data_IF_100726412497
#
_entry.id   IF_100726412497
#
_cell.length_a   1.000
_cell.length_b   1.000
_cell.length_c   1.000
_cell.angle_alpha   90.00
_cell.angle_beta   90.00
_cell.angle_gamma   90.00
#
_symmetry.space_group_name_H-M   'P 1'
#
loop_
_entity.id
_entity.type
_entity.pdbx_description
1 polymer ?
#
# COMPACT_ATOMS: atom_id res chain seq x y z
N UNK A 1 -34.58 2.61 12.74
CA UNK A 1 -33.26 2.22 11.97
C UNK A 1 -32.60 3.52 11.15
N UNK A 2 -32.09 4.87 11.89
CA UNK A 2 -31.63 5.62 10.74
C UNK A 2 -30.43 6.00 11.69
N UNK A 3 -28.91 5.67 10.95
CA UNK A 3 -27.82 5.82 11.51
C UNK A 3 -27.21 6.63 11.15
N UNK A 4 -27.10 7.84 11.15
CA UNK A 4 -26.71 9.37 11.16
C UNK A 4 -25.21 8.97 10.83
N UNK A 5 -24.83 9.25 9.75
CA UNK A 5 -23.03 9.06 9.69
C UNK A 5 -22.56 10.55 10.35
N UNK A 6 -22.90 10.37 11.03
CA UNK A 6 -21.76 11.58 11.80
C UNK A 6 -20.35 11.74 11.04
N UNK A 7 -19.63 12.01 10.16
CA UNK A 7 -17.82 12.17 9.58
C UNK A 7 -17.30 12.75 10.98
N UNK A 8 -17.04 12.00 11.85
CA UNK A 8 -15.91 12.76 13.12
C UNK A 8 -14.52 12.84 11.82
N UNK A 9 -14.77 13.49 11.41
CA UNK A 9 -13.44 14.20 10.58
C UNK A 9 -12.86 14.89 12.01
N UNK A 10 -12.07 14.00 12.81
CA UNK A 10 -10.91 14.53 13.82
C UNK A 10 -9.87 15.78 13.33
N UNK A 11 -10.69 16.93 13.04
CA UNK A 11 -9.60 17.65 13.02
C UNK A 11 -8.66 18.03 14.43
N UNK A 12 -7.80 17.99 14.72
CA UNK A 12 -7.00 18.18 15.77
C UNK A 12 -6.82 19.48 15.63
N UNK A 13 -7.92 20.05 17.05
CA UNK A 13 -8.27 21.63 17.38
C UNK A 13 -7.00 21.72 18.00
N UNK A 14 -6.23 23.07 17.43
CA UNK A 14 -4.91 23.28 18.03
C UNK A 14 -5.23 24.22 19.58
N UNK A 15 -4.62 23.68 20.29
CA UNK A 15 -5.64 24.07 21.89
C UNK A 15 -3.77 24.63 22.45
N UNK A 16 -3.89 26.04 21.89
CA UNK A 16 -2.48 26.71 23.23
C UNK A 16 -2.80 26.73 24.73
N UNK A 17 -1.95 26.18 25.40
CA UNK A 17 -1.65 26.15 26.87
C UNK A 17 -2.16 26.80 27.87
N UNK A 18 -2.68 28.15 27.28
CA UNK A 18 -3.77 28.82 28.53
C UNK A 18 -4.95 29.28 27.88
N UNK A 19 -5.48 28.51 27.25
CA UNK A 19 -6.77 28.38 26.23
C UNK A 19 -6.66 30.19 25.71
N UNK A 20 -5.84 30.14 24.92
CA UNK A 20 -6.09 31.24 23.88
C UNK A 20 -5.91 30.92 22.43
N UNK A 21 -6.65 31.81 22.41
CA UNK A 21 -6.95 31.37 20.41
C UNK A 21 -5.81 31.65 19.56
N UNK A 22 -5.47 30.30 19.03
CA UNK A 22 -4.48 30.43 18.01
C UNK A 22 -4.15 31.45 16.44
N UNK A 23 -3.30 32.28 16.36
CA UNK A 23 -3.51 33.13 15.89
C UNK A 23 -3.53 32.73 14.22
N UNK A 24 -3.97 32.86 13.37
CA UNK A 24 -4.72 32.64 11.94
C UNK A 24 -3.33 33.55 10.74
N UNK A 25 -2.29 32.09 10.36
CA UNK A 25 -1.18 32.90 9.60
C UNK A 25 -1.90 32.44 8.31
N UNK A 26 -1.16 32.93 7.01
CA UNK A 26 -0.81 32.66 5.69
C UNK A 26 0.52 32.31 5.29
N UNK A 27 0.22 31.14 4.73
CA UNK A 27 1.73 31.07 4.05
C UNK A 27 1.87 31.56 2.85
N UNK A 28 3.58 32.12 2.94
CA UNK A 28 3.71 32.98 1.81
C UNK A 28 4.70 32.31 0.82
N UNK A 29 4.78 30.79 0.88
CA UNK A 29 5.31 29.17 -0.01
C UNK A 29 4.84 29.40 -1.35
N UNK A 30 5.93 29.73 -2.60
CA UNK A 30 5.41 29.16 -4.00
C UNK A 30 4.41 27.82 -4.03
N UNK A 31 4.90 27.24 -3.00
CA UNK A 31 4.51 25.46 -3.32
C UNK A 31 2.68 25.65 -2.83
N UNK A 32 2.35 26.81 -1.96
CA UNK A 32 0.84 26.70 -1.14
C UNK A 32 0.55 28.05 -0.99
N UNK A 33 0.97 28.99 -1.84
CA UNK A 33 0.21 30.45 -1.59
C UNK A 33 -1.05 30.37 -1.02
N UNK A 34 -1.59 31.02 -0.34
CA UNK A 34 -2.60 31.32 0.55
C UNK A 34 -2.82 30.26 1.51
N UNK A 35 -2.35 29.36 1.42
CA UNK A 35 -2.73 28.08 2.86
C UNK A 35 -2.79 28.99 4.37
N UNK A 36 -3.77 28.93 4.90
CA UNK A 36 -4.55 29.33 6.35
C UNK A 36 -3.65 28.06 7.21
N UNK A 37 -2.42 28.67 8.07
CA UNK A 37 -2.71 27.66 9.63
C UNK A 37 -2.71 28.23 10.65
N UNK A 38 -3.22 27.27 11.80
CA UNK A 38 -3.18 28.03 13.13
C UNK A 38 -1.82 28.00 13.63
N UNK A 39 -1.50 28.80 14.47
CA UNK A 39 -0.32 29.04 15.31
C UNK A 39 -0.19 29.76 16.86
N UNK A 40 0.35 29.25 17.93
CA UNK A 40 0.07 29.96 19.13
C UNK A 40 1.53 30.74 19.05
N UNK A 41 0.89 31.83 19.36
CA UNK A 41 1.57 33.15 19.30
C UNK A 41 3.18 33.41 20.35
N UNK A 42 3.08 32.66 21.24
CA UNK A 42 3.98 32.94 22.40
C UNK A 42 4.63 31.65 21.77
N UNK A 43 6.00 32.34 21.95
CA UNK A 43 7.19 31.19 21.47
C UNK A 43 7.43 30.17 22.21
N UNK A 44 7.33 29.79 23.51
CA UNK A 44 7.27 28.86 24.04
C UNK A 44 6.07 28.06 24.29
N UNK A 45 5.23 28.53 24.03
CA UNK A 45 3.91 27.43 23.69
C UNK A 45 4.05 27.03 22.06
N UNK A 46 4.85 27.96 21.24
CA UNK A 46 4.94 27.05 19.77
C UNK A 46 5.87 25.98 20.08
N UNK A 47 7.26 26.14 21.18
CA UNK A 47 7.96 24.93 20.93
C UNK A 47 7.40 23.41 21.42
N UNK A 48 6.34 24.05 22.73
CA UNK A 48 5.63 22.61 23.39
C UNK A 48 4.31 22.32 22.18
N UNK A 49 3.74 23.06 21.54
CA UNK A 49 2.68 22.42 20.68
C UNK A 49 3.67 21.37 19.09
N UNK A 50 4.88 22.18 19.08
CA UNK A 50 5.63 21.50 18.03
C UNK A 50 5.87 20.21 18.48
N UNK A 51 6.67 20.32 19.51
CA UNK A 51 7.15 19.33 19.95
C UNK A 51 5.82 17.73 20.23
N UNK A 52 4.98 18.20 20.62
CA UNK A 52 3.70 17.08 20.87
C UNK A 52 3.14 16.52 19.69
N UNK A 53 3.49 17.81 18.81
CA UNK A 53 2.71 17.80 17.07
C UNK A 53 4.27 16.82 16.45
N UNK A 54 5.43 16.73 16.55
CA UNK A 54 6.52 16.06 16.39
C UNK A 54 6.23 14.46 16.60
N UNK A 55 6.09 14.79 18.38
CA UNK A 55 5.95 12.70 18.67
C UNK A 55 4.76 12.60 18.15
N UNK A 56 3.96 13.18 17.67
CA UNK A 56 2.56 12.20 17.48
C UNK A 56 2.30 11.61 15.75
N UNK A 57 3.41 12.53 14.86
CA UNK A 57 3.43 12.57 13.54
C UNK A 57 4.59 11.30 13.95
N UNK A 58 5.65 11.35 14.40
CA UNK A 58 6.93 10.47 14.57
C UNK A 58 6.43 8.83 15.12
N UNK A 59 5.30 8.96 15.60
CA UNK A 59 3.74 7.61 16.11
C UNK A 59 3.13 7.12 15.34
N UNK A 60 3.25 8.20 14.58
CA UNK A 60 1.97 7.61 12.92
C UNK A 60 3.33 7.33 12.19
N UNK A 61 4.65 8.06 11.75
CA UNK A 61 5.13 6.88 10.61
C UNK A 61 5.79 5.96 11.31
N UNK A 62 6.04 5.33 12.47
CA UNK A 62 6.13 3.90 12.90
C UNK A 62 4.76 3.01 12.60
N UNK A 63 3.93 3.30 13.06
CA UNK A 63 2.76 2.84 12.61
C UNK A 63 2.86 2.54 11.02
N UNK A 64 2.96 3.47 10.34
CA UNK A 64 2.58 3.39 8.36
C UNK A 64 4.02 2.02 8.24
N UNK A 65 5.45 2.65 9.15
CA UNK A 65 6.40 1.35 8.76
C UNK A 65 6.25 0.10 8.73
N UNK A 66 5.44 0.06 10.23
CA UNK A 66 5.35 -1.48 10.23
C UNK A 66 4.62 -1.76 8.99
N UNK A 67 3.23 -1.24 8.86
CA UNK A 67 2.33 -1.43 8.01
C UNK A 67 3.16 -2.11 6.30
N UNK A 68 4.15 -1.18 5.91
CA UNK A 68 5.01 -1.28 4.56
C UNK A 68 5.70 -2.51 5.25
N UNK A 69 6.12 -2.71 6.57
CA UNK A 69 7.13 -4.09 6.44
C UNK A 69 6.16 -5.10 6.40
N UNK A 70 5.13 -5.29 7.05
CA UNK A 70 3.85 -6.23 6.87
C UNK A 70 3.53 -6.69 5.57
N UNK A 71 2.84 -5.58 4.54
CA UNK A 71 2.56 -5.59 3.49
C UNK A 71 3.75 -6.70 2.60
N UNK A 72 4.93 -5.93 1.96
CA UNK A 72 6.22 -6.02 2.17
C UNK A 72 6.56 -7.82 2.13
N UNK A 73 6.49 -8.38 3.50
CA UNK A 73 6.22 -10.01 3.36
C UNK A 73 5.30 -10.54 2.89
N UNK A 74 3.95 -9.98 2.77
CA UNK A 74 2.94 -10.60 2.21
C UNK A 74 3.03 -10.73 0.41
N UNK A 75 3.83 -9.32 0.14
CA UNK A 75 4.49 -9.24 -1.70
C UNK A 75 5.12 -11.07 -1.87
N UNK A 76 5.94 -10.55 -0.80
CA UNK A 76 6.79 -11.56 -1.24
C UNK A 76 6.61 -13.11 -0.87
N UNK A 77 5.46 -13.46 -0.07
CA UNK A 77 4.89 -14.86 -0.06
C UNK A 77 4.52 -15.00 -1.19
N UNK A 78 3.69 -13.50 -1.71
CA UNK A 78 2.86 -13.94 -2.83
C UNK A 78 3.06 -14.48 -4.23
N UNK A 79 4.38 -13.52 -4.18
CA UNK A 79 5.83 -13.85 -5.47
C UNK A 79 6.07 -15.36 -5.31
N UNK A 80 6.26 -16.42 -4.18
CA UNK A 80 6.55 -17.17 -4.64
C UNK A 80 5.67 -18.25 -4.88
N UNK A 81 4.60 -18.02 -4.37
CA UNK A 81 3.36 -18.64 -4.63
C UNK A 81 3.19 -18.48 -6.39
N UNK A 82 3.58 -17.43 -6.70
CA UNK A 82 3.20 -17.14 -8.54
C UNK A 82 4.17 -18.25 -8.95
N UNK A 83 5.47 -17.95 -8.45
CA UNK A 83 6.77 -18.74 -9.45
C UNK A 83 6.13 -20.29 -9.41
N UNK A 84 5.69 -20.84 -8.12
CA UNK A 84 5.58 -22.09 -7.75
C UNK A 84 4.50 -22.46 -8.97
N UNK A 85 3.67 -21.81 -8.93
CA UNK A 85 2.48 -22.53 -9.56
C UNK A 85 2.39 -21.99 -11.33
N UNK A 86 3.64 -20.89 -11.63
CA UNK A 86 4.26 -20.65 -13.19
C UNK A 86 5.04 -22.02 -13.37
N UNK A 87 5.96 -22.38 -12.32
CA UNK A 87 6.69 -23.69 -12.96
C UNK A 87 6.08 -24.83 -13.19
N UNK A 88 4.75 -24.77 -11.86
CA UNK A 88 4.04 -26.20 -12.43
C UNK A 88 3.82 -25.99 -13.25
N UNK A 89 2.84 -24.53 -14.23
CA UNK A 89 1.74 -24.71 -15.34
C UNK A 89 2.85 -25.05 -16.39
N UNK A 90 4.28 -24.49 -16.86
CA UNK A 90 4.90 -24.73 -17.63
C UNK A 90 5.43 -26.19 -17.44
N UNK A 91 5.37 -26.73 -16.83
CA UNK A 91 5.82 -28.74 -16.67
C UNK A 91 4.70 -29.67 -17.36
N UNK A 92 3.28 -28.72 -16.54
CA UNK A 92 2.04 -29.70 -17.38
C UNK A 92 1.98 -29.24 -18.91
N UNK A 93 2.11 -27.99 -19.28
CA UNK A 93 1.98 -27.78 -20.50
C UNK A 93 3.07 -28.41 -21.89
N UNK A 94 4.71 -28.16 -20.64
CA UNK A 94 5.55 -29.17 -21.70
C UNK A 94 4.80 -30.72 -21.73
N UNK A 95 4.50 -31.57 -21.03
CA UNK A 95 4.10 -32.81 -20.64
C UNK A 95 3.39 -32.95 -21.94
N UNK A 96 2.16 -32.19 -21.70
CA UNK A 96 0.88 -31.87 -22.85
C UNK A 96 1.63 -32.00 -24.37
N UNK A 97 2.56 -30.88 -24.73
CA UNK A 97 3.05 -30.94 -25.69
C UNK A 97 3.32 -31.98 -25.98
N UNK A 98 4.73 -32.90 -25.01
CA UNK A 98 5.36 -33.80 -25.69
C UNK A 98 4.54 -35.53 -25.73
N UNK A 99 3.23 -35.27 -25.12
CA UNK A 99 2.55 -36.04 -25.03
C UNK A 99 1.37 -36.23 -26.35
N UNK A 100 1.11 -35.14 -26.52
CA UNK A 100 0.90 -34.88 -28.01
C UNK A 100 1.39 -35.36 -29.60
N UNK A 101 2.63 -34.94 -29.31
CA UNK A 101 3.84 -35.21 -30.47
C UNK A 101 3.96 -36.65 -30.25
N UNK A 102 4.46 -37.14 -29.37
CA UNK A 102 4.72 -38.70 -29.75
C UNK A 102 3.38 -39.57 -30.00
N UNK A 103 2.18 -39.08 -29.36
CA UNK A 103 0.76 -39.81 -30.02
C UNK A 103 0.79 -39.47 -31.78
N UNK A 104 0.93 -38.31 -32.18
CA UNK A 104 0.94 -37.97 -33.68
C UNK A 104 1.93 -39.01 -34.69
N UNK A 105 3.32 -39.29 -33.69
CA UNK A 105 4.07 -40.25 -34.32
C UNK A 105 3.57 -41.12 -34.29
N UNK A 106 3.19 -42.19 -32.80
CA UNK A 106 2.73 -43.50 -32.84
C UNK A 106 1.31 -43.89 -34.21
N UNK A 107 0.50 -42.51 -34.07
CA UNK A 107 -0.37 -42.86 -35.07
C UNK A 107 0.05 -42.73 -37.01
N UNK A 108 1.05 -41.95 -36.63
CA UNK A 108 1.39 -41.69 -38.33
C UNK A 108 2.32 -43.41 -38.65
N UNK A 109 3.09 -44.06 -37.48
CA UNK A 109 3.68 -45.23 -37.73
C UNK A 109 2.98 -46.46 -37.80
N UNK A 110 1.62 -46.17 -36.96
CA UNK A 110 1.07 -47.61 -37.23
C UNK A 110 0.28 -47.06 -38.63
N UNK A 111 -0.73 -46.03 -39.30
CA UNK A 111 -0.98 -45.33 -40.23
C UNK A 111 -0.22 -45.73 -41.39
N UNK A 112 1.13 -46.02 -41.35
CA UNK A 112 1.82 -46.41 -42.15
C UNK A 112 2.03 -47.91 -42.93
N UNK A 113 1.64 -48.89 -41.78
CA UNK A 113 1.38 -50.28 -41.91
C UNK A 113 1.02 -50.93 -42.72
N UNK A 114 -0.13 -50.47 -43.37
CA UNK A 114 -1.64 -50.71 -43.82
C UNK A 114 -2.04 -50.28 -44.98
N UNK A 115 -0.37 -50.49 -46.02
CA UNK A 115 -0.09 -49.70 -46.99
C UNK A 115 0.71 -50.98 -47.75
N UNK A 116 0.56 -52.37 -47.45
CA UNK A 116 1.18 -52.82 -48.31
C UNK A 116 0.95 -53.10 -49.60
#
# INVERSE_FOLDING_TARGET
MSASSSSDSRRFKLVCARGDEPGIFTSNTDLNPCCRFRRCINTEEQLKCEEVTAVAMAERLKMKEDELLYLKSKVNDLEEQVQVLSKRNIFRNLIVCVSVVLFAVLLFSLGKGENG
#
